data_IF_715882115151
#
_entry.id   IF_715882115151
#
_cell.length_a   1.000
_cell.length_b   1.000
_cell.length_c   1.000
_cell.angle_alpha   90.00
_cell.angle_beta   90.00
_cell.angle_gamma   90.00
#
_symmetry.space_group_name_H-M   'P 1'
#
loop_
_entity.id
_entity.type
_entity.pdbx_description
1 polymer ?
#
# COMPACT_ATOMS: atom_id res chain seq x y z
N UNK A 1 -48.45 8.15 2.80
CA UNK A 1 -48.40 8.17 1.01
C UNK A 1 -46.25 8.21 1.76
N UNK A 2 -46.11 7.24 1.15
CA UNK A 2 -44.35 6.58 0.83
C UNK A 2 -43.66 7.93 -0.08
N UNK A 3 -42.59 8.66 0.49
CA UNK A 3 -41.57 7.52 1.32
C UNK A 3 -40.15 7.81 -0.54
N UNK A 4 -38.84 8.52 -0.09
CA UNK A 4 -38.15 8.25 -0.69
C UNK A 4 -36.65 9.51 -0.60
N UNK A 5 -36.24 8.67 0.73
CA UNK A 5 -34.77 8.51 1.47
C UNK A 5 -33.73 8.51 0.13
N UNK A 6 -33.08 9.43 -0.29
CA UNK A 6 -31.96 9.45 -1.60
C UNK A 6 -31.14 8.70 -0.83
N UNK A 7 -31.17 7.29 -0.51
CA UNK A 7 -29.68 6.42 -0.57
C UNK A 7 -28.37 6.80 -0.98
N UNK A 8 -27.47 6.62 -0.14
CA UNK A 8 -26.05 5.71 0.00
C UNK A 8 -25.31 6.12 -1.42
N UNK A 9 -24.43 7.57 -0.89
CA UNK A 9 -23.48 7.99 -0.81
C UNK A 9 -22.40 6.56 -1.28
N UNK A 10 -22.09 5.86 -2.32
CA UNK A 10 -21.18 4.95 -2.04
C UNK A 10 -19.81 5.52 -2.05
N UNK A 11 -19.12 4.88 -1.06
CA UNK A 11 -17.93 4.85 -0.76
C UNK A 11 -16.92 4.58 -1.61
N UNK A 12 -17.10 5.04 -2.89
CA UNK A 12 -15.63 4.74 -4.36
C UNK A 12 -14.18 4.23 -3.01
N UNK A 13 -14.73 2.80 -2.89
CA UNK A 13 -13.27 2.33 -2.43
C UNK A 13 -12.02 2.42 -3.06
N UNK A 14 -11.14 3.12 -2.91
CA UNK A 14 -9.98 3.32 -3.32
C UNK A 14 -9.42 2.54 -4.04
N UNK A 15 -9.32 1.94 -5.42
CA UNK A 15 -8.90 0.64 -5.78
C UNK A 15 -7.31 0.60 -4.94
N UNK A 16 -6.88 -0.76 -4.30
CA UNK A 16 -6.00 -0.77 -4.25
C UNK A 16 -4.80 -0.65 -5.42
N UNK A 17 -3.95 -0.17 -5.25
CA UNK A 17 -2.79 -0.91 -6.55
C UNK A 17 -1.88 -1.23 -6.20
N UNK A 18 -1.59 -2.39 -6.78
CA UNK A 18 -0.62 -3.54 -6.06
C UNK A 18 0.68 -2.93 -6.39
N UNK A 19 1.39 -2.00 -7.33
CA UNK A 19 2.35 -1.55 -7.63
C UNK A 19 2.39 0.25 -7.67
N UNK A 20 3.69 0.93 -7.19
CA UNK A 20 3.87 1.95 -7.71
C UNK A 20 3.59 2.61 -9.20
N UNK A 21 4.13 1.52 -10.12
CA UNK A 21 4.22 1.65 -11.62
C UNK A 21 2.75 1.37 -12.13
N UNK A 22 2.12 0.17 -11.30
CA UNK A 22 0.05 0.06 -11.53
C UNK A 22 -0.77 1.64 -11.03
N UNK A 23 -0.01 2.54 -10.57
CA UNK A 23 -0.95 3.47 -10.04
C UNK A 23 -0.37 4.65 -10.87
N UNK A 24 0.89 4.82 -11.69
CA UNK A 24 1.23 5.64 -12.78
C UNK A 24 -0.04 5.15 -14.05
N UNK A 25 0.34 4.12 -14.42
CA UNK A 25 -0.69 3.65 -15.59
C UNK A 25 -2.31 3.38 -15.37
N UNK A 26 -2.76 3.60 -13.93
CA UNK A 26 -3.88 4.21 -13.84
C UNK A 26 -4.44 5.75 -14.01
N UNK A 27 -3.66 6.52 -13.56
CA UNK A 27 -3.50 7.73 -13.37
C UNK A 27 -3.37 8.18 -15.17
N UNK A 28 -2.35 7.61 -16.09
CA UNK A 28 -2.68 7.71 -17.13
C UNK A 28 -3.64 7.56 -17.95
N UNK A 29 -4.76 6.55 -17.43
CA UNK A 29 -5.81 5.71 -18.03
C UNK A 29 -7.36 7.06 -17.65
N UNK A 30 -6.60 7.27 -16.33
CA UNK A 30 -8.31 8.34 -15.98
C UNK A 30 -7.59 9.66 -16.44
N UNK A 31 -6.49 9.90 -16.62
CA UNK A 31 -5.97 11.38 -17.71
C UNK A 31 -6.74 11.05 -19.53
N UNK A 32 -7.18 9.79 -19.79
CA UNK A 32 -7.35 9.62 -21.18
C UNK A 32 -8.51 9.99 -21.04
N UNK A 33 -9.31 9.20 -20.53
CA UNK A 33 -10.82 8.94 -19.94
C UNK A 33 -11.08 10.48 -19.95
N UNK A 34 -11.03 11.32 -18.89
CA UNK A 34 -10.92 12.87 -19.06
C UNK A 34 -10.77 13.79 -19.90
N UNK A 35 -9.69 13.80 -20.87
CA UNK A 35 -9.40 14.06 -22.08
C UNK A 35 -11.04 13.71 -23.18
N UNK A 36 -11.24 12.63 -23.05
CA UNK A 36 -12.58 11.94 -23.73
C UNK A 36 -13.75 12.83 -23.55
N UNK A 37 -13.69 12.69 -22.31
CA UNK A 37 -14.97 13.82 -21.88
C UNK A 37 -14.83 15.30 -21.53
N UNK A 38 -13.70 15.87 -22.01
CA UNK A 38 -14.04 17.32 -21.74
C UNK A 38 -13.00 17.79 -20.42
N UNK A 39 -12.66 16.97 -20.20
CA UNK A 39 -11.98 17.37 -18.42
C UNK A 39 -10.55 17.22 -18.74
N UNK A 40 -9.97 18.35 -19.54
CA UNK A 40 -8.90 18.47 -20.02
C UNK A 40 -7.65 18.93 -18.99
N UNK A 41 -8.01 19.82 -18.21
CA UNK A 41 -7.00 20.51 -16.76
C UNK A 41 -7.15 19.01 -16.46
N UNK A 42 -7.57 18.30 -15.78
CA UNK A 42 -7.80 17.61 -14.77
C UNK A 42 -6.84 16.42 -15.48
N UNK A 43 -6.77 16.02 -16.81
CA UNK A 43 -6.07 15.31 -17.35
C UNK A 43 -4.54 15.39 -17.59
N UNK A 44 -4.31 17.12 -17.84
CA UNK A 44 -2.84 17.14 -17.70
C UNK A 44 -2.46 17.39 -15.96
N UNK A 45 -3.47 17.03 -14.90
CA UNK A 45 -2.65 17.24 -13.93
C UNK A 45 -2.54 15.85 -13.24
N UNK A 46 -3.07 14.94 -13.79
CA UNK A 46 -3.00 13.66 -13.59
C UNK A 46 -1.59 12.99 -14.15
N UNK A 47 -1.58 13.76 -15.66
CA UNK A 47 -0.08 13.21 -16.21
C UNK A 47 1.18 13.75 -15.61
N UNK A 48 0.99 15.30 -15.48
CA UNK A 48 1.91 15.55 -14.53
C UNK A 48 2.24 14.83 -13.15
N UNK A 49 1.23 14.23 -12.56
CA UNK A 49 1.65 13.31 -11.38
C UNK A 49 2.06 12.41 -11.65
N UNK A 50 1.55 11.97 -12.68
CA UNK A 50 2.44 10.17 -13.37
C UNK A 50 3.65 10.17 -13.53
N UNK A 51 3.97 11.87 -14.61
CA UNK A 51 5.26 11.88 -14.53
C UNK A 51 6.00 11.84 -13.67
N UNK A 52 6.08 13.02 -12.51
CA UNK A 52 6.87 13.40 -11.57
C UNK A 52 7.25 11.78 -10.61
N UNK A 53 5.68 11.05 -10.23
CA UNK A 53 6.20 10.11 -9.91
C UNK A 53 7.09 8.61 -10.68
N UNK A 54 7.19 8.56 -11.74
CA UNK A 54 7.52 7.63 -12.75
C UNK A 54 9.65 8.70 -12.55
N UNK A 55 9.41 9.32 -12.77
CA UNK A 55 10.94 10.29 -12.18
C UNK A 55 11.47 9.69 -11.08
N UNK A 56 10.91 9.99 -9.97
CA UNK A 56 11.40 9.77 -8.35
C UNK A 56 11.10 7.93 -8.69
N UNK A 57 10.81 7.04 -9.09
CA UNK A 57 10.98 6.07 -8.97
C UNK A 57 12.36 5.51 -10.00
N UNK A 58 12.33 6.58 -11.12
CA UNK A 58 13.68 5.94 -11.90
C UNK A 58 14.74 6.22 -11.09
N UNK A 59 14.93 7.74 -10.42
CA UNK A 59 15.65 8.21 -9.47
C UNK A 59 16.09 7.15 -8.36
N UNK A 60 15.00 6.81 -7.76
CA UNK A 60 15.33 5.76 -6.74
C UNK A 60 16.09 4.52 -7.42
N UNK A 61 15.25 3.86 -8.26
CA UNK A 61 15.78 2.61 -8.87
C UNK A 61 17.12 2.33 -9.22
N UNK A 62 17.56 3.71 -10.19
CA UNK A 62 18.90 3.98 -10.28
C UNK A 62 19.99 4.49 -9.33
N UNK A 63 19.40 4.71 -7.95
CA UNK A 63 20.37 5.04 -6.73
C UNK A 63 21.49 3.62 -6.89
N UNK A 64 22.64 3.69 -6.46
CA UNK A 64 23.55 2.67 -6.65
C UNK A 64 24.12 2.23 -5.17
N UNK A 65 24.07 1.51 -4.74
CA UNK A 65 24.00 1.09 -3.17
C UNK A 65 25.31 0.29 -3.16
N UNK A 66 25.98 0.18 -1.90
CA UNK A 66 27.25 -0.91 -1.55
C UNK A 66 26.40 -1.62 -1.07
N UNK A 67 27.09 -2.99 -0.97
CA UNK A 67 26.79 -4.09 -0.76
C UNK A 67 26.53 -4.55 0.84
N UNK A 68 26.69 -3.28 1.56
CA UNK A 68 26.04 -3.40 2.89
C UNK A 68 24.70 -2.96 3.30
N UNK A 69 24.57 -1.77 2.14
CA UNK A 69 23.03 -1.02 2.42
C UNK A 69 22.11 -2.08 1.02
N UNK A 70 22.82 -2.86 0.33
CA UNK A 70 21.94 -3.53 -0.26
C UNK A 70 21.39 -4.75 0.47
N UNK A 71 22.42 -4.89 1.53
CA UNK A 71 21.82 -6.34 2.52
C UNK A 71 21.05 -5.90 2.92
N UNK A 72 20.85 -5.04 3.60
CA UNK A 72 19.51 -4.01 4.68
C UNK A 72 18.52 -3.64 3.67
N UNK A 73 18.67 -3.35 2.43
CA UNK A 73 17.31 -3.09 1.62
C UNK A 73 16.57 -4.90 1.54
N UNK A 74 17.59 -5.75 0.91
CA UNK A 74 17.09 -6.77 0.22
C UNK A 74 17.17 -7.83 1.65
N UNK A 75 17.39 -8.50 2.63
CA UNK A 75 17.43 -8.97 3.62
C UNK A 75 18.35 -9.82 3.55
N UNK A 76 19.51 -10.27 2.19
CA UNK A 76 20.33 -11.41 1.79
C UNK A 76 21.60 -10.37 2.74
N UNK A 77 22.46 -11.48 2.78
CA UNK A 77 24.20 -10.97 3.68
C UNK A 77 24.91 -10.83 2.56
N UNK A 78 25.77 -9.53 2.89
CA UNK A 78 26.61 -8.79 2.07
C UNK A 78 27.66 -9.62 1.33
N UNK A 79 27.73 -11.16 2.10
CA UNK A 79 28.63 -11.97 1.08
C UNK A 79 27.97 -12.86 -0.10
N UNK A 80 26.92 -12.59 0.16
CA UNK A 80 26.36 -13.81 -1.05
C UNK A 80 25.98 -12.28 -2.05
N UNK A 81 24.95 -11.45 -1.67
CA UNK A 81 25.08 -10.19 -2.89
C UNK A 81 26.45 -10.21 -3.73
N UNK A 82 27.58 -10.39 -2.75
CA UNK A 82 29.14 -9.99 -3.10
C UNK A 82 29.07 -11.08 -4.50
N UNK A 83 28.93 -12.43 -3.89
CA UNK A 83 28.68 -13.41 -4.83
C UNK A 83 28.33 -13.50 -6.31
N UNK A 84 26.78 -12.79 -6.16
CA UNK A 84 26.18 -12.95 -7.44
C UNK A 84 26.52 -11.66 -7.81
N UNK A 85 27.27 -10.73 -7.72
CA UNK A 85 28.10 -9.62 -8.25
C UNK A 85 29.30 -10.68 -9.34
N UNK A 86 30.04 -11.34 -8.39
CA UNK A 86 30.99 -11.79 -8.96
C UNK A 86 30.83 -12.49 -9.72
N UNK A 87 29.82 -13.42 -9.82
CA UNK A 87 29.40 -14.56 -10.48
C UNK A 87 28.66 -14.05 -11.63
N UNK A 88 28.28 -12.84 -12.22
CA UNK A 88 27.84 -12.33 -13.47
C UNK A 88 26.00 -11.59 -13.52
N UNK A 89 25.24 -12.31 -12.26
CA UNK A 89 24.01 -12.44 -11.88
C UNK A 89 23.40 -11.28 -11.63
N UNK A 90 24.63 -10.20 -10.62
CA UNK A 90 23.66 -9.12 -10.73
C UNK A 90 24.93 -7.84 -11.27
N UNK A 91 24.64 -7.02 -12.06
CA UNK A 91 25.49 -6.13 -12.92
C UNK A 91 26.15 -5.84 -11.21
N UNK A 92 27.67 -5.25 -11.71
CA UNK A 92 28.15 -4.18 -10.87
C UNK A 92 28.21 -2.82 -11.36
N UNK A 93 27.32 -2.15 -10.67
CA UNK A 93 27.20 -0.92 -10.53
C UNK A 93 28.54 0.25 -10.35
N UNK A 94 29.39 0.05 -9.36
CA UNK A 94 30.59 0.48 -8.94
C UNK A 94 31.31 0.33 -9.72
N UNK A 95 32.92 0.21 -8.99
CA UNK A 95 34.23 0.03 -9.61
C UNK A 95 34.37 -1.47 -9.29
N UNK A 96 35.86 -2.28 -10.41
CA UNK A 96 36.44 -3.49 -10.03
C UNK A 96 36.85 -3.34 -8.35
N UNK A 97 37.19 -4.03 -7.62
CA UNK A 97 37.17 -3.89 -6.01
C UNK A 97 36.18 -3.62 -4.84
N UNK A 98 35.12 -2.63 -5.76
CA UNK A 98 34.39 -1.42 -4.79
C UNK A 98 32.98 -2.14 -5.44
N UNK A 99 32.13 -3.27 -5.23
CA UNK A 99 31.03 -3.47 -5.73
C UNK A 99 29.90 -2.88 -5.34
N UNK A 100 29.36 -2.42 -6.80
CA UNK A 100 27.85 -1.71 -5.96
C UNK A 100 26.73 -2.27 -6.56
N UNK A 101 25.46 -1.93 -6.28
CA UNK A 101 24.09 -2.20 -6.62
C UNK A 101 23.18 -1.37 -6.87
N UNK A 102 23.04 -1.64 -8.32
CA UNK A 102 21.43 -0.25 -8.49
C UNK A 102 20.42 -1.17 -8.09
N UNK A 103 19.32 -0.09 -7.23
CA UNK A 103 18.29 -0.67 -6.18
C UNK A 103 17.27 -1.30 -7.15
N UNK A 104 17.08 -1.05 -8.73
CA UNK A 104 16.36 -2.06 -9.65
C UNK A 104 16.91 -3.27 -9.53
N UNK A 105 17.98 -3.49 -9.56
CA UNK A 105 18.80 -5.39 -9.45
C UNK A 105 18.69 -5.90 -7.97
N UNK A 106 18.56 -5.40 -6.90
CA UNK A 106 18.40 -6.01 -5.96
C UNK A 106 17.54 -7.36 -5.66
N UNK A 107 17.66 -7.85 -5.19
CA UNK A 107 17.31 -9.73 -5.38
C UNK A 107 16.27 -9.47 -4.30
N UNK A 108 15.05 -9.37 -4.30
CA UNK A 108 13.80 -9.20 -3.19
C UNK A 108 13.81 -10.77 -2.85
N UNK A 109 14.27 -11.09 -1.45
CA UNK A 109 13.64 -12.01 -0.78
C UNK A 109 12.31 -11.54 -0.66
N UNK A 110 11.31 -12.37 -0.66
CA UNK A 110 10.36 -12.45 -0.45
C UNK A 110 9.76 -12.82 0.84
N UNK A 111 10.08 -11.82 1.26
CA UNK A 111 9.37 -11.49 3.27
C UNK A 111 7.41 -11.81 2.36
N UNK A 112 7.29 -12.79 3.05
CA UNK A 112 5.90 -13.23 2.94
C UNK A 112 4.92 -11.92 2.93
N UNK A 113 3.96 -11.74 2.02
CA UNK A 113 2.80 -10.63 1.93
C UNK A 113 2.11 -11.13 3.30
N UNK A 114 2.52 -10.93 4.67
CA UNK A 114 1.49 -11.56 5.85
C UNK A 114 1.70 -10.14 6.75
N UNK A 115 0.94 -9.12 6.61
CA UNK A 115 0.29 -8.47 7.19
C UNK A 115 -0.20 -6.76 6.67
N UNK A 116 -0.81 -7.53 6.05
CA UNK A 116 -2.16 -6.25 5.43
C UNK A 116 -3.36 -7.34 5.54
N UNK A 117 -3.27 -8.27 6.01
CA UNK A 117 -4.18 -9.12 6.82
C UNK A 117 -4.71 -8.39 7.68
N UNK A 118 -5.80 -7.50 7.63
CA UNK A 118 -7.21 -6.80 8.48
C UNK A 118 -7.28 -8.21 9.58
N UNK A 119 -6.78 -8.71 10.65
CA UNK A 119 -7.21 -10.04 11.68
C UNK A 119 -8.55 -10.20 11.44
N UNK A 120 -9.61 -10.94 10.25
CA UNK A 120 -10.97 -11.23 10.34
C UNK A 120 -11.84 -10.87 11.19
N UNK A 121 -12.20 -9.64 11.41
CA UNK A 121 -13.66 -9.17 13.05
C UNK A 121 -14.55 -10.29 12.68
N UNK A 122 -14.03 -11.34 13.56
CA UNK A 122 -15.12 -12.43 14.12
C UNK A 122 -13.91 -13.23 14.78
N UNK A 123 -13.88 -13.55 16.18
CA UNK A 123 -15.50 -14.33 17.20
C UNK A 123 -15.22 -13.38 18.40
N UNK A 124 -15.96 -12.79 18.79
CA UNK A 124 -16.39 -12.45 20.08
C UNK A 124 -17.45 -13.71 20.41
N UNK A 125 -16.71 -14.83 20.78
CA UNK A 125 -17.75 -15.78 21.61
C UNK A 125 -17.31 -15.80 22.83
N UNK A 126 -18.42 -15.39 23.33
CA UNK A 126 -18.63 -14.66 24.63
C UNK A 126 -19.94 -14.42 25.58
N UNK A 127 -20.77 -14.60 24.75
CA UNK A 127 -22.18 -14.56 25.49
C UNK A 127 -22.37 -15.45 26.99
N UNK A 128 -21.92 -15.28 27.91
CA UNK A 128 -22.36 -15.61 29.15
C UNK A 128 -23.09 -15.22 29.34
N UNK A 129 -24.38 -16.28 29.76
CA UNK A 129 -26.17 -16.12 30.00
C UNK A 129 -25.77 -15.54 31.61
N UNK A 130 -26.35 -14.48 31.77
CA UNK A 130 -26.30 -14.27 33.46
C UNK A 130 -27.80 -14.42 33.44
N UNK A 131 -27.85 -15.69 34.34
CA UNK A 131 -29.05 -15.92 34.62
C UNK A 131 -29.88 -15.13 35.91
N UNK A 132 -31.03 -15.03 35.41
CA UNK A 132 -31.71 -13.92 36.54
C UNK A 132 -32.08 -14.81 37.67
N UNK A 133 -31.82 -14.40 38.77
CA UNK A 133 -31.89 -14.40 39.88
C UNK A 133 -32.07 -13.06 40.82
N UNK A 134 -33.27 -12.53 41.15
CA UNK A 134 -33.92 -11.23 42.38
C UNK A 134 -32.75 -9.95 42.24
N UNK A 135 -33.22 -8.85 41.79
CA UNK A 135 -33.74 -8.16 43.26
C UNK A 135 -34.62 -7.43 42.92
N UNK A 136 -36.41 -7.41 43.10
CA UNK A 136 -37.54 -6.36 42.87
C UNK A 136 -36.31 -5.37 44.47
N UNK A 137 -36.54 -4.05 43.52
CA UNK A 137 -37.04 -2.40 44.44
C UNK A 137 -36.37 -1.71 43.43
N UNK A 138 -37.56 -0.67 43.41
CA UNK A 138 -37.14 1.16 43.77
C UNK A 138 -36.19 1.48 43.02
N UNK A 139 -36.63 2.65 41.68
CA UNK A 139 -37.46 3.98 42.36
C UNK A 139 -37.64 4.39 41.41
N UNK A 140 -39.02 4.85 40.81
CA UNK A 140 -39.61 5.62 40.22
C UNK A 140 -39.61 7.24 41.29
N UNK A 141 -38.85 7.90 40.49
CA UNK A 141 -39.05 9.08 40.94
C UNK A 141 -38.11 10.60 40.60
N UNK A 142 -38.55 11.60 39.73
CA UNK A 142 -37.69 12.63 39.23
C UNK A 142 -37.64 12.93 38.20
N UNK A 143 -37.95 13.13 37.53
CA UNK A 143 -38.72 14.10 36.93
C UNK A 143 -38.59 15.39 35.68
N UNK A 144 -39.78 15.58 35.08
CA UNK A 144 -40.62 16.41 33.99
C UNK A 144 -41.28 17.05 34.72
N UNK A 145 -41.63 18.06 35.24
CA UNK A 145 -41.98 19.55 34.95
C UNK A 145 -41.04 20.58 34.82
#
# INVERSE_FOLDING_TARGET
MTGSSHRGRGTRTPTAHASVRSLIDAWLKQAEALRRYGGGNLAVVLERCADELEATVRERDETTLTLTDAARESGYTREHLGRLVRDGKIPNAGRPGAPRIARRHLPRKHRDQESLAIPPLARMRGRRQVSGRGIVRSIIEKGIE
#
